data_IF_021353151909
#
_entry.id   IF_021353151909
#
_cell.length_a   1.000
_cell.length_b   1.000
_cell.length_c   1.000
_cell.angle_alpha   90.00
_cell.angle_beta   90.00
_cell.angle_gamma   90.00
#
_symmetry.space_group_name_H-M   'P 1'
#
loop_
_entity.id
_entity.type
_entity.pdbx_description
1 polymer ?
#
# COMPACT_ATOMS: atom_id res chain seq x y z
N UNK A 1 26.53 -2.00 -22.09
CA UNK A 1 26.37 -1.50 -20.40
C UNK A 1 24.59 -1.14 -20.74
N UNK A 2 23.67 -1.72 -20.22
CA UNK A 2 22.30 -1.63 -20.59
C UNK A 2 21.95 -0.41 -20.04
N UNK A 3 21.15 -0.08 -20.09
CA UNK A 3 20.28 1.42 -20.17
C UNK A 3 19.01 0.79 -19.27
N UNK A 4 19.42 0.96 -18.01
CA UNK A 4 18.01 1.09 -16.98
C UNK A 4 17.09 1.66 -17.53
N UNK A 5 16.12 1.22 -17.39
CA UNK A 5 14.75 2.11 -18.01
C UNK A 5 14.37 3.26 -16.84
N UNK A 6 13.71 4.15 -16.72
CA UNK A 6 13.06 5.45 -15.92
C UNK A 6 12.46 4.32 -14.91
N UNK A 7 11.87 3.79 -15.31
CA UNK A 7 10.66 2.45 -14.11
C UNK A 7 11.64 2.01 -13.38
N UNK A 8 12.76 1.30 -13.45
CA UNK A 8 13.81 0.96 -12.66
C UNK A 8 14.67 1.88 -11.58
N UNK A 9 14.60 3.25 -12.57
CA UNK A 9 15.03 4.03 -11.53
C UNK A 9 13.91 4.40 -10.54
N UNK A 10 12.57 4.43 -10.59
CA UNK A 10 11.81 5.12 -9.35
C UNK A 10 11.49 3.58 -8.85
N UNK A 11 12.01 2.29 -9.25
CA UNK A 11 11.74 1.27 -7.93
C UNK A 11 13.38 0.69 -7.92
N UNK A 12 14.18 1.91 -7.75
CA UNK A 12 15.87 1.51 -7.94
C UNK A 12 16.50 1.10 -6.41
N UNK A 13 15.39 1.97 -5.53
CA UNK A 13 15.41 1.56 -3.85
C UNK A 13 14.71 0.19 -3.32
N UNK A 14 14.24 -0.66 -4.84
CA UNK A 14 13.98 -1.70 -4.00
C UNK A 14 14.97 -2.85 -3.52
N UNK A 15 15.59 -2.01 -2.86
CA UNK A 15 16.73 -2.84 -2.10
C UNK A 15 15.88 -4.06 -1.64
N UNK A 16 16.45 -5.28 -2.36
CA UNK A 16 16.59 -6.49 -1.33
C UNK A 16 17.39 -6.30 -0.02
N UNK A 17 16.85 -6.48 1.05
CA UNK A 17 17.96 -6.15 2.31
C UNK A 17 18.14 -7.28 2.23
N UNK A 18 19.52 -7.68 2.36
CA UNK A 18 20.66 -9.11 2.26
C UNK A 18 20.34 -9.50 3.74
N UNK A 19 19.43 -10.70 3.84
CA UNK A 19 19.94 -11.40 5.37
C UNK A 19 18.71 -11.20 6.19
N UNK A 20 17.81 -10.77 5.99
CA UNK A 20 16.59 -10.30 6.82
C UNK A 20 15.88 -12.23 6.81
N UNK A 21 15.81 -12.61 8.30
CA UNK A 21 15.25 -13.49 8.33
C UNK A 21 13.13 -13.00 8.35
N UNK A 22 12.35 -13.31 7.56
CA UNK A 22 11.04 -12.63 7.65
C UNK A 22 10.08 -13.82 8.49
N UNK A 23 10.51 -14.62 9.14
CA UNK A 23 10.18 -15.64 9.29
C UNK A 23 10.25 -15.27 10.94
N UNK A 24 10.97 -14.29 11.76
CA UNK A 24 10.48 -13.77 13.04
C UNK A 24 10.02 -12.42 12.95
N UNK A 25 9.13 -12.35 13.06
CA UNK A 25 8.32 -11.32 12.70
C UNK A 25 8.28 -9.63 14.09
N UNK A 26 8.27 -10.85 15.48
CA UNK A 26 9.13 -10.10 16.78
C UNK A 26 10.57 -9.46 16.46
N UNK A 27 11.49 -9.64 15.69
CA UNK A 27 13.04 -8.69 15.51
C UNK A 27 12.73 -7.94 14.93
N UNK A 28 11.64 -7.07 14.12
CA UNK A 28 11.11 -6.37 13.67
C UNK A 28 10.38 -5.19 14.53
N UNK A 29 10.29 -5.67 15.58
CA UNK A 29 8.96 -5.18 16.38
C UNK A 29 7.36 -5.31 16.14
N UNK A 30 7.06 -6.69 15.61
CA UNK A 30 5.81 -6.64 15.31
C UNK A 30 5.69 -7.07 16.84
N UNK A 31 4.27 -7.30 17.67
CA UNK A 31 4.17 -7.64 18.97
C UNK A 31 3.20 -8.80 19.02
N UNK A 32 2.29 -8.84 18.20
CA UNK A 32 1.21 -9.97 17.89
C UNK A 32 1.94 -10.92 16.94
N UNK A 33 1.38 -12.11 17.59
CA UNK A 33 1.98 -13.60 17.11
C UNK A 33 1.14 -13.31 15.53
N UNK A 34 2.34 -13.78 14.54
CA UNK A 34 2.30 -13.89 13.25
C UNK A 34 2.72 -15.22 12.53
N UNK A 35 2.50 -15.10 11.18
CA UNK A 35 3.26 -15.88 10.16
C UNK A 35 3.75 -15.21 9.46
N UNK A 36 5.12 -15.69 8.66
CA UNK A 36 5.45 -15.23 6.85
C UNK A 36 5.05 -16.58 5.95
N UNK A 37 3.96 -16.12 5.35
CA UNK A 37 3.73 -16.89 3.88
C UNK A 37 4.10 -16.49 2.58
N UNK A 38 4.13 -17.47 1.56
CA UNK A 38 4.30 -16.89 0.57
C UNK A 38 2.64 -17.08 -0.56
N UNK A 39 2.76 -16.05 -1.20
CA UNK A 39 1.57 -16.35 -2.10
C UNK A 39 2.53 -16.64 -3.76
N UNK A 40 2.11 -17.90 -3.99
CA UNK A 40 2.45 -18.19 -5.69
C UNK A 40 1.24 -17.63 -6.73
N UNK A 41 1.81 -16.76 -7.49
CA UNK A 41 0.78 -16.24 -8.36
C UNK A 41 -0.10 -17.45 -8.97
N UNK A 42 -1.10 -16.91 -9.66
CA UNK A 42 -2.16 -18.06 -9.55
C UNK A 42 -1.62 -18.95 -10.59
N UNK A 43 -1.35 -19.98 -9.98
CA UNK A 43 -0.69 -21.14 -10.18
C UNK A 43 -1.29 -22.54 -11.07
N UNK A 44 -2.25 -21.91 -11.88
CA UNK A 44 -2.53 -23.19 -12.73
C UNK A 44 -2.43 -22.76 -14.41
N UNK A 45 -1.62 -21.76 -14.71
CA UNK A 45 -1.56 -21.08 -15.80
C UNK A 45 -0.02 -20.78 -16.38
N UNK A 46 1.00 -20.55 -15.67
CA UNK A 46 1.76 -19.84 -15.62
C UNK A 46 3.04 -20.60 -14.91
N UNK A 47 4.08 -20.83 -15.18
CA UNK A 47 5.35 -21.23 -14.23
C UNK A 47 6.02 -19.89 -14.09
N UNK A 48 5.97 -19.06 -14.13
CA UNK A 48 6.97 -17.61 -14.44
C UNK A 48 5.80 -16.34 -13.86
N UNK A 49 4.86 -17.15 -12.98
CA UNK A 49 4.22 -15.95 -11.68
C UNK A 49 5.41 -15.74 -10.38
N UNK A 50 5.51 -14.93 -10.33
CA UNK A 50 6.52 -13.89 -8.81
C UNK A 50 5.72 -14.92 -7.68
N UNK A 51 7.03 -15.58 -6.48
CA UNK A 51 6.57 -15.62 -5.04
C UNK A 51 6.48 -14.40 -4.96
N UNK A 52 5.54 -14.36 -3.75
CA UNK A 52 5.23 -13.15 -3.02
C UNK A 52 5.50 -13.15 -1.76
N UNK A 53 6.37 -12.39 -0.97
CA UNK A 53 6.27 -12.27 0.20
C UNK A 53 4.81 -11.52 1.25
N UNK A 54 4.78 -12.31 2.17
CA UNK A 54 3.39 -11.68 3.01
C UNK A 54 3.71 -12.29 4.25
N UNK A 55 3.88 -11.15 5.22
CA UNK A 55 3.29 -11.42 6.71
C UNK A 55 1.70 -11.46 7.15
N UNK A 56 1.58 -12.85 7.94
CA UNK A 56 -0.18 -12.15 8.47
C UNK A 56 0.25 -12.06 9.73
N UNK A 57 -0.51 -11.09 10.41
CA UNK A 57 -0.14 -10.51 11.87
C UNK A 57 -1.91 -11.05 12.20
N UNK A 58 -2.10 -11.29 13.53
CA UNK A 58 -3.08 -11.84 14.33
C UNK A 58 -3.64 -10.65 15.29
N UNK A 59 -4.77 -10.50 15.85
CA UNK A 59 -5.63 -9.45 16.43
C UNK A 59 -4.62 -9.98 17.70
N UNK A 60 -4.32 -8.84 18.73
CA UNK A 60 -3.93 -8.61 19.68
C UNK A 60 -4.67 -9.53 20.63
N UNK A 61 -5.92 -9.44 20.37
CA UNK A 61 -6.93 -10.00 21.19
C UNK A 61 -6.59 -11.99 21.05
N UNK A 62 -6.14 -12.17 19.89
CA UNK A 62 -5.94 -13.72 19.71
C UNK A 62 -4.45 -14.36 20.03
N UNK A 63 -3.77 -13.25 19.71
CA UNK A 63 -1.94 -13.49 19.86
C UNK A 63 -1.53 -14.70 21.09
N UNK A 64 -2.27 -14.73 22.38
CA UNK A 64 -2.12 -15.32 23.31
C UNK A 64 -2.67 -16.49 23.56
N UNK A 65 -3.92 -16.83 22.72
CA UNK A 65 -4.39 -17.71 22.21
C UNK A 65 -3.49 -18.93 21.25
N UNK A 66 -2.77 -17.96 20.12
CA UNK A 66 -2.28 -18.70 19.10
C UNK A 66 -1.26 -19.17 19.49
N UNK A 67 -0.24 -18.73 20.90
CA UNK A 67 0.84 -18.81 20.78
C UNK A 67 1.98 -20.03 20.45
N UNK A 68 1.25 -21.34 20.51
CA UNK A 68 1.52 -22.38 20.00
C UNK A 68 0.92 -23.01 19.44
N UNK A 69 0.24 -21.86 18.13
CA UNK A 69 -0.46 -22.59 17.32
C UNK A 69 0.46 -23.07 15.89
N UNK A 70 -0.07 -23.26 15.14
CA UNK A 70 0.80 -23.70 13.48
C UNK A 70 0.66 -22.84 12.50
N UNK A 71 1.45 -22.76 11.48
CA UNK A 71 0.98 -21.97 10.77
C UNK A 71 -0.78 -21.73 10.17
N UNK A 72 -1.38 -23.16 9.83
CA UNK A 72 -2.46 -23.09 9.87
C UNK A 72 -3.10 -23.43 10.42
N UNK A 73 -3.57 -23.20 11.57
CA UNK A 73 -4.11 -22.50 12.60
C UNK A 73 -4.55 -21.07 12.77
N UNK A 74 -3.03 -20.74 12.54
CA UNK A 74 -2.98 -18.88 12.34
C UNK A 74 -3.94 -18.78 10.54
N UNK A 75 -3.93 -19.47 9.87
CA UNK A 75 -4.23 -19.14 8.65
C UNK A 75 -6.12 -19.64 8.83
N UNK A 76 -6.27 -20.53 9.43
CA UNK A 76 -7.64 -20.50 9.98
C UNK A 76 -8.32 -19.70 10.55
N UNK A 77 -7.56 -18.75 11.36
CA UNK A 77 -7.76 -17.99 12.12
C UNK A 77 -8.29 -16.80 11.84
N UNK A 78 -8.37 -16.74 10.08
CA UNK A 78 -8.64 -15.29 8.96
C UNK A 78 -10.54 -15.35 8.99
N UNK A 79 -10.72 -16.71 8.90
CA UNK A 79 -12.32 -17.22 9.31
C UNK A 79 -13.14 -17.26 9.88
N UNK A 80 -12.71 -17.38 11.03
CA UNK A 80 -12.74 -17.15 12.68
C UNK A 80 -13.15 -16.18 13.08
N UNK A 81 -14.26 -16.54 14.49
CA UNK A 81 -15.00 -15.16 15.13
C UNK A 81 -15.47 -13.68 14.08
N UNK A 82 -14.92 -13.11 14.93
CA UNK A 82 -15.68 -11.13 14.14
C UNK A 82 -14.76 -10.60 13.82
N UNK A 83 -13.04 -10.80 13.19
CA UNK A 83 -12.13 -10.07 13.10
C UNK A 83 -12.31 -9.81 11.92
N UNK A 84 -12.00 -8.44 11.40
CA UNK A 84 -11.81 -7.82 9.63
C UNK A 84 -10.62 -8.17 9.59
N UNK A 85 -10.54 -8.28 8.25
CA UNK A 85 -9.33 -8.09 7.19
C UNK A 85 -8.55 -7.18 6.43
N UNK A 86 -7.12 -6.17 7.28
CA UNK A 86 -6.51 -5.41 6.61
C UNK A 86 -5.25 -6.08 5.40
N UNK A 87 -5.68 -5.72 4.67
CA UNK A 87 -4.50 -5.83 3.27
C UNK A 87 -4.02 -4.94 2.81
N UNK A 88 -2.69 -4.67 3.80
CA UNK A 88 -1.56 -3.28 3.89
C UNK A 88 -0.58 -3.82 2.35
N UNK A 89 -0.51 -2.43 1.80
CA UNK A 89 -0.10 -1.90 0.40
C UNK A 89 0.82 -1.15 0.63
N UNK A 90 2.33 -1.40 0.53
CA UNK A 90 3.46 -0.79 1.27
C UNK A 90 3.90 0.57 -0.10
N UNK A 91 4.27 1.74 0.72
CA UNK A 91 4.86 2.32 -0.42
C UNK A 91 6.19 2.21 -0.89
N UNK A 92 6.91 2.74 -1.94
CA UNK A 92 7.99 2.32 -2.90
C UNK A 92 9.44 2.06 -2.07
N UNK A 93 9.32 2.83 -1.17
CA UNK A 93 11.10 2.05 -0.41
C UNK A 93 10.96 0.53 0.63
N UNK A 94 12.08 0.10 0.62
CA UNK A 94 12.18 -1.23 1.70
C UNK A 94 10.52 -2.05 1.49
N UNK A 95 10.77 -3.10 2.59
CA UNK A 95 9.78 -4.20 2.31
C UNK A 95 8.73 -3.80 3.57
N UNK A 96 8.12 -4.73 3.94
CA UNK A 96 6.99 -5.14 5.18
C UNK A 96 7.82 -5.13 6.21
N UNK A 97 8.75 -5.73 6.42
CA UNK A 97 9.42 -5.26 7.85
C UNK A 97 10.12 -3.82 8.32
N UNK A 98 10.15 -2.87 7.23
CA UNK A 98 10.12 -1.76 7.61
C UNK A 98 9.97 -0.97 9.26
N UNK A 99 10.50 -0.42 10.21
CA UNK A 99 9.74 -0.53 11.79
C UNK A 99 8.99 0.54 11.80
N UNK A 100 8.93 1.67 10.74
CA UNK A 100 7.38 2.38 10.48
C UNK A 100 5.80 1.91 10.32
N UNK A 101 6.26 0.97 9.44
CA UNK A 101 5.06 -0.08 9.25
C UNK A 101 4.82 -0.98 10.03
N UNK A 102 5.75 -1.56 10.69
CA UNK A 102 5.59 -2.61 11.82
C UNK A 102 4.93 -1.70 13.20
N UNK A 103 5.11 -0.75 13.35
CA UNK A 103 4.25 0.25 14.11
C UNK A 103 2.92 0.21 14.02
N UNK A 104 2.25 0.54 12.48
CA UNK A 104 0.85 0.43 12.05
C UNK A 104 0.24 -0.86 11.81
N UNK A 105 1.59 -1.83 12.12
CA UNK A 105 0.29 -3.32 12.36
C UNK A 105 0.03 -3.19 13.61
N UNK A 106 1.47 -3.43 14.56
CA UNK A 106 1.11 -2.99 16.06
C UNK A 106 -0.72 -2.17 16.79
N UNK A 107 -0.84 -1.12 15.66
CA UNK A 107 -1.97 0.18 16.00
C UNK A 107 -3.42 -0.99 15.26
N UNK A 108 -3.52 -1.43 13.89
CA UNK A 108 -4.28 -1.97 13.23
C UNK A 108 -4.88 -3.89 14.65
N UNK A 109 -3.54 -4.33 14.18
CA UNK A 109 -3.78 -5.89 15.36
C UNK A 109 -4.55 -5.11 16.43
N UNK A 110 -4.00 -4.22 17.19
CA UNK A 110 -4.96 -3.61 18.96
C UNK A 110 -6.33 -3.59 18.64
N UNK A 111 -6.55 -3.10 17.30
CA UNK A 111 -8.18 -2.54 16.96
C UNK A 111 -8.91 -3.74 16.44
N UNK A 112 -7.53 -5.11 16.35
CA UNK A 112 -8.43 -6.34 16.35
C UNK A 112 -8.68 -6.92 14.71
N UNK A 113 -7.83 -6.27 14.06
CA UNK A 113 -7.63 -6.54 12.52
C UNK A 113 -6.64 -7.50 12.66
N UNK A 114 -6.89 -8.71 11.44
CA UNK A 114 -5.75 -9.68 11.06
C UNK A 114 -5.11 -8.50 9.87
N UNK A 115 -3.89 -8.53 9.62
CA UNK A 115 -3.16 -7.83 9.10
C UNK A 115 -2.51 -8.34 8.20
N UNK A 116 -2.62 -8.40 6.82
CA UNK A 116 -1.80 -9.52 5.36
C UNK A 116 -0.70 -8.17 4.65
N UNK A 117 0.44 -7.81 5.37
CA UNK A 117 1.16 -7.61 4.77
C UNK A 117 2.27 -7.83 3.77
N UNK A 118 1.68 -7.26 2.36
CA UNK A 118 2.11 -8.06 1.32
C UNK A 118 3.77 -7.15 0.94
N UNK A 119 4.35 -7.65 0.40
CA UNK A 119 5.85 -7.03 -0.32
C UNK A 119 5.66 -7.77 -1.91
N UNK A 120 5.30 -6.49 -2.64
CA UNK A 120 5.45 -6.40 -3.95
C UNK A 120 6.66 -7.22 -4.70
N UNK A 121 6.28 -7.79 -6.22
CA UNK A 121 7.27 -8.55 -7.33
C UNK A 121 8.09 -7.52 -6.69
N UNK A 122 9.93 -7.94 -6.82
CA UNK A 122 11.05 -7.54 -6.45
C UNK A 122 11.25 -6.85 -5.29
N UNK A 123 10.49 -6.77 -4.45
CA UNK A 123 10.52 -6.73 -2.97
C UNK A 123 10.52 -7.14 -2.04
N UNK A 124 11.86 -6.73 -0.80
CA UNK A 124 12.12 -8.04 0.38
C UNK A 124 12.70 -9.23 -0.50
N UNK A 125 12.08 -10.07 0.15
CA UNK A 125 12.15 -11.39 -0.58
C UNK A 125 10.72 -12.24 -1.47
N UNK A 126 10.36 -11.38 -1.90
CA UNK A 126 9.10 -11.30 -3.35
C UNK A 126 9.86 -11.54 -4.63
N UNK A 127 9.83 -12.69 -5.38
CA UNK A 127 10.97 -12.74 -6.88
C UNK A 127 10.23 -11.79 -7.69
N UNK A 128 10.76 -11.61 -9.00
CA UNK A 128 10.20 -10.72 -10.23
C UNK A 128 10.71 -9.18 -10.25
N UNK A 129 10.56 -8.94 -11.24
CA UNK A 129 10.92 -7.21 -11.55
C UNK A 129 9.61 -6.15 -11.14
N UNK A 130 9.44 -5.09 -10.29
CA UNK A 130 8.50 -4.56 -10.09
C UNK A 130 7.91 -3.71 -11.52
N UNK A 131 6.79 -2.98 -11.66
CA UNK A 131 6.21 -2.76 -12.88
C UNK A 131 4.65 -2.03 -12.10
N UNK A 132 4.27 -1.53 -12.72
CA UNK A 132 3.01 -0.81 -12.20
C UNK A 132 1.89 -1.67 -12.32
N UNK A 133 1.53 -3.16 -13.53
CA UNK A 133 0.58 -3.87 -14.06
C UNK A 133 0.65 -4.99 -12.70
N UNK A 134 2.28 -5.16 -12.77
CA UNK A 134 2.96 -6.26 -12.09
C UNK A 134 2.34 -6.22 -10.56
N UNK A 135 2.06 -4.86 -9.67
CA UNK A 135 2.24 -4.52 -8.26
C UNK A 135 0.53 -4.36 -8.96
N UNK A 136 -0.22 -4.21 -9.69
CA UNK A 136 -1.72 -4.54 -9.41
C UNK A 136 -2.41 -5.81 -9.09
N UNK A 137 -1.10 -6.76 -10.11
CA UNK A 137 -1.83 -8.08 -10.16
C UNK A 137 -1.33 -8.82 -8.86
N UNK A 138 -0.12 -8.36 -8.07
CA UNK A 138 0.36 -8.63 -6.87
C UNK A 138 -0.60 -8.32 -5.59
N UNK A 139 -1.17 -6.69 -5.93
CA UNK A 139 -2.32 -6.41 -4.71
C UNK A 139 -3.98 -7.13 -5.38
N UNK A 140 -4.17 -7.78 -6.45
CA UNK A 140 -5.18 -8.39 -6.77
C UNK A 140 -4.85 -9.85 -5.90
N UNK A 141 -3.71 -10.44 -6.39
CA UNK A 141 -3.46 -11.83 -5.55
C UNK A 141 -3.64 -12.04 -3.94
N UNK A 142 -3.45 -11.20 -3.20
CA UNK A 142 -3.17 -11.21 -1.60
C UNK A 142 -4.61 -10.73 -1.41
N UNK A 143 -5.66 -10.01 -2.42
CA UNK A 143 -7.12 -9.62 -1.85
C UNK A 143 -7.58 -10.97 -2.53
N UNK A 144 -7.59 -11.58 -3.01
CA UNK A 144 -8.05 -12.73 -3.57
C UNK A 144 -8.14 -13.62 -2.79
N UNK A 145 -6.77 -14.02 -2.29
CA UNK A 145 -6.37 -14.89 -1.48
C UNK A 145 -7.38 -14.80 0.11
N UNK A 146 -7.34 -13.48 0.16
CA UNK A 146 -8.01 -13.03 1.77
C UNK A 146 -9.37 -13.84 1.17
N UNK A 147 -10.16 -13.22 0.12
CA UNK A 147 -11.50 -13.40 -0.10
C UNK A 147 -11.85 -14.95 -0.19
N UNK A 148 -11.03 -16.16 -0.79
CA UNK A 148 -10.92 -17.02 -0.75
C UNK A 148 -10.92 -17.91 0.53
N UNK A 149 -10.40 -17.69 1.51
CA UNK A 149 -9.79 -18.11 2.75
C UNK A 149 -10.94 -17.33 3.81
N UNK A 150 -11.49 -16.36 3.47
CA UNK A 150 -12.20 -15.22 4.55
C UNK A 150 -13.93 -15.25 4.16
N UNK A 151 -14.50 -15.97 3.16
CA UNK A 151 -15.35 -15.26 2.28
C UNK A 151 -16.40 -14.63 2.76
N UNK A 152 -16.65 -14.96 3.68
CA UNK A 152 -17.67 -13.79 4.82
C UNK A 152 -17.21 -12.65 5.58
N UNK A 153 -15.90 -12.50 5.79
CA UNK A 153 -15.48 -11.47 6.33
C UNK A 153 -15.44 -9.97 5.33
N UNK A 154 -15.30 -9.27 6.25
CA UNK A 154 -14.91 -8.06 6.21
C UNK A 154 -13.42 -7.69 5.57
N UNK A 155 -13.20 -7.05 4.13
CA UNK A 155 -11.37 -6.82 4.09
C UNK A 155 -11.65 -5.46 3.27
N UNK A 156 -10.26 -4.96 4.15
CA UNK A 156 -10.01 -3.76 3.90
C UNK A 156 -9.22 -3.79 3.09
N UNK A 157 -8.49 -2.36 2.23
CA UNK A 157 -7.30 -1.96 1.91
C UNK A 157 -6.80 -1.30 2.00
N UNK A 158 -5.49 -1.40 2.48
CA UNK A 158 -4.94 -0.15 3.02
C UNK A 158 -3.92 0.05 2.14
N UNK A 159 -3.73 1.63 1.50
CA UNK A 159 -2.23 1.83 0.49
C UNK A 159 -1.75 2.59 1.09
N UNK A 160 -0.15 2.87 1.48
CA UNK A 160 0.30 4.24 1.90
C UNK A 160 1.46 5.00 0.67
N UNK A 161 0.97 5.55 0.20
CA UNK A 161 1.94 6.48 -0.25
C UNK A 161 1.98 5.95 -2.13
N UNK A 162 2.97 5.04 -2.17
CA UNK A 162 3.43 4.47 -3.70
C UNK A 162 2.12 3.36 -3.77
N UNK A 163 1.57 3.08 -3.05
CA UNK A 163 0.77 1.50 -2.54
C UNK A 163 -0.57 2.15 -2.46
N UNK A 164 -1.26 3.86 -2.16
CA UNK A 164 -2.52 3.90 -1.87
C UNK A 164 -2.69 4.14 -3.62
N UNK A 165 -2.01 4.29 -4.80
CA UNK A 165 -2.08 4.60 -6.30
C UNK A 165 -2.30 3.08 -6.59
N UNK A 166 -1.95 2.01 -5.97
CA UNK A 166 -2.05 0.54 -6.42
C UNK A 166 -3.13 0.38 -6.10
N UNK A 167 -4.07 1.05 -4.74
CA UNK A 167 -4.97 0.39 -3.67
C UNK A 167 -5.99 1.07 -4.61
N UNK A 168 -6.26 2.32 -4.95
CA UNK A 168 -7.38 2.74 -5.76
C UNK A 168 -7.28 2.60 -7.44
N UNK A 169 -6.41 1.85 -8.14
CA UNK A 169 -6.67 0.63 -9.34
C UNK A 169 -7.57 -0.40 -8.50
N UNK A 170 -6.82 -0.64 -7.58
CA UNK A 170 -7.34 -2.24 -7.74
C UNK A 170 -8.54 -2.19 -7.25
N UNK A 171 -9.26 -1.72 -6.25
CA UNK A 171 -10.59 -1.13 -5.92
C UNK A 171 -11.20 -0.92 -6.90
N UNK A 172 -10.80 0.06 -7.49
CA UNK A 172 -11.77 0.26 -9.17
C UNK A 172 -11.87 -0.52 -9.99
N UNK A 173 -11.28 -1.52 -10.55
CA UNK A 173 -10.79 -2.84 -10.79
C UNK A 173 -11.87 -3.87 -10.25
N UNK A 174 -11.81 -4.07 -8.76
CA UNK A 174 -12.67 -4.74 -8.07
C UNK A 174 -14.20 -4.12 -7.88
N UNK A 175 -14.54 -2.68 -8.04
CA UNK A 175 -15.78 -2.78 -8.16
C UNK A 175 -16.15 -2.60 -9.88
N UNK A 176 -15.70 -2.89 -10.89
CA UNK A 176 -15.55 -3.06 -11.98
C UNK A 176 -16.05 -4.23 -12.12
N UNK A 177 -15.47 -5.36 -11.69
CA UNK A 177 -15.88 -6.55 -11.49
C UNK A 177 -17.09 -7.10 -10.68
N UNK A 178 -17.78 -6.05 -9.83
CA UNK A 178 -18.43 -5.95 -8.39
C UNK A 178 -18.27 -7.01 -7.58
N UNK A 179 -17.22 -6.84 -7.52
CA UNK A 179 -16.56 -7.31 -5.96
C UNK A 179 -15.38 -6.35 -5.11
N UNK A 180 -16.24 -4.97 -4.44
CA UNK A 180 -15.57 -4.23 -3.88
C UNK A 180 -15.24 -4.72 -2.41
N UNK A 181 -14.03 -4.35 -2.50
CA UNK A 181 -13.96 -4.34 -0.77
C UNK A 181 -14.52 -3.72 0.15
N UNK A 182 -14.88 -3.85 1.40
CA UNK A 182 -15.72 -3.06 2.60
C UNK A 182 -15.27 -2.01 2.55
N UNK A 183 -14.16 -1.32 2.31
CA UNK A 183 -13.43 -0.26 2.17
C UNK A 183 -12.10 0.20 1.41
N UNK A 184 -11.56 0.85 1.60
CA UNK A 184 -10.36 1.64 1.52
C UNK A 184 -10.11 2.45 1.96
N UNK A 185 -8.53 2.72 2.57
CA UNK A 185 -7.96 3.68 3.45
C UNK A 185 -6.21 4.08 2.41
N UNK A 186 -6.29 5.18 2.02
CA UNK A 186 -5.46 5.32 1.48
C UNK A 186 -4.44 6.97 2.13
N UNK A 187 -3.32 6.66 2.14
CA UNK A 187 -2.55 6.96 3.45
C UNK A 187 -1.37 7.79 2.38
N UNK A 188 -0.93 8.92 2.99
CA UNK A 188 -0.43 10.09 2.26
C UNK A 188 -0.75 9.64 0.72
N UNK A 189 -2.29 9.74 0.09
CA UNK A 189 -2.33 9.48 -0.94
C UNK A 189 -1.55 10.91 -2.28
N UNK A 190 -1.94 10.34 -3.13
CA UNK A 190 -1.73 11.57 -4.49
C UNK A 190 -2.59 11.12 -5.84
N UNK A 191 -2.34 12.09 -6.80
CA UNK A 191 -3.50 12.12 -7.85
C UNK A 191 -2.94 11.44 -8.88
N UNK A 192 -1.66 11.68 -9.08
CA UNK A 192 -0.81 10.86 -10.24
C UNK A 192 0.89 11.06 -10.32
N UNK A 193 1.24 10.12 -10.18
CA UNK A 193 2.82 10.17 -10.68
C UNK A 193 3.70 11.58 -10.76
N UNK A 194 2.61 12.29 -12.32
CA UNK A 194 3.54 13.52 -12.86
C UNK A 194 2.90 14.24 -12.00
N UNK A 195 2.46 15.02 -10.76
CA UNK A 195 1.67 15.82 -10.25
C UNK A 195 2.83 15.74 -8.62
N UNK A 196 3.21 14.52 -8.37
CA UNK A 196 4.13 14.27 -7.42
C UNK A 196 5.52 14.64 -7.93
N UNK A 197 5.99 14.38 -9.22
CA UNK A 197 7.40 14.75 -9.22
C UNK A 197 7.37 16.52 -10.08
N UNK A 198 6.04 17.26 -10.54
CA UNK A 198 6.22 18.52 -10.84
C UNK A 198 5.84 18.69 -8.74
N UNK A 199 5.49 18.90 -8.35
CA UNK A 199 5.35 19.08 -6.59
C UNK A 199 6.95 18.40 -5.47
N UNK A 200 7.32 17.95 -6.21
CA UNK A 200 8.52 17.38 -5.52
C UNK A 200 9.93 18.70 -5.04
N UNK A 201 10.29 19.33 -4.47
CA UNK A 201 11.21 19.85 -3.92
C UNK A 201 12.47 20.14 -4.90
N UNK A 202 12.88 18.81 -5.24
CA UNK A 202 13.80 18.82 -6.60
C UNK A 202 13.34 19.17 -8.03
N UNK A 203 12.10 18.70 -8.45
CA UNK A 203 11.83 18.89 -9.60
C UNK A 203 11.26 20.23 -9.73
N UNK A 204 10.71 21.04 -8.53
CA UNK A 204 10.22 22.27 -8.48
C UNK A 204 11.77 23.25 -8.55
N UNK A 205 12.92 22.89 -8.01
CA UNK A 205 14.03 23.75 -8.41
C UNK A 205 14.58 23.51 -9.98
N UNK A 206 14.84 22.20 -10.14
CA UNK A 206 14.81 22.28 -11.73
C UNK A 206 14.21 23.00 -12.22
N UNK A 207 12.63 22.69 -11.98
CA UNK A 207 11.57 23.74 -13.22
C UNK A 207 11.89 24.96 -13.23
N UNK A 208 12.92 25.55 -12.21
CA UNK A 208 12.80 27.00 -12.04
C UNK A 208 14.15 27.65 -12.77
N UNK A 209 15.15 26.46 -13.54
CA UNK A 209 16.14 26.98 -14.79
C UNK A 209 15.54 27.13 -15.42
N UNK A 210 16.20 27.78 -16.59
CA UNK A 210 16.09 28.06 -18.18
C UNK A 210 16.11 26.44 -18.76
N UNK A 211 14.93 26.20 -19.61
CA UNK A 211 14.25 24.80 -20.10
C UNK A 211 14.07 23.76 -18.98
N UNK A 212 13.84 23.93 -17.51
CA UNK A 212 14.26 22.97 -16.46
C UNK A 212 12.80 22.49 -16.54
N UNK A 213 11.87 23.33 -16.80
CA UNK A 213 10.44 22.88 -17.03
C UNK A 213 9.96 21.50 -18.22
N UNK A 214 10.82 21.26 -19.34
CA UNK A 214 11.08 20.73 -19.94
C UNK A 214 11.71 19.55 -19.97
N UNK A 215 12.70 19.51 -19.14
CA UNK A 215 14.12 18.70 -18.48
C UNK A 215 12.69 17.57 -17.91
N UNK A 216 12.03 18.67 -16.50
CA UNK A 216 10.97 17.76 -15.85
C UNK A 216 9.60 17.23 -16.90
N UNK A 217 9.34 17.89 -17.70
CA UNK A 217 7.87 17.54 -18.46
C UNK A 217 8.45 15.82 -19.39
N UNK A 218 9.16 16.60 -19.96
CA UNK A 218 9.33 15.63 -21.25
C UNK A 218 10.88 14.86 -21.15
N UNK A 219 11.95 14.55 -20.42
CA UNK A 219 12.71 13.60 -19.96
C UNK A 219 12.41 12.82 -18.44
N UNK A 220 11.99 13.31 -17.34
CA UNK A 220 11.81 12.78 -15.84
C UNK A 220 10.05 12.24 -16.24
N UNK A 221 9.40 13.22 -16.54
CA UNK A 221 7.85 12.63 -16.46
C UNK A 221 7.59 11.62 -17.92
N UNK A 222 7.64 12.00 -18.31
CA UNK A 222 7.87 11.36 -20.24
C UNK A 222 8.31 10.25 -20.55
N UNK A 223 9.65 9.92 -19.89
CA UNK A 223 10.52 8.28 -19.32
C UNK A 223 9.71 7.58 -18.76
N UNK A 224 9.23 8.05 -17.18
CA UNK A 224 8.33 7.47 -16.51
C UNK A 224 6.89 6.65 -17.20
N UNK A 225 6.30 7.88 -17.81
CA UNK A 225 5.17 7.04 -18.76
C UNK A 225 5.58 6.30 -20.29
N UNK A 226 6.29 6.62 -20.70
CA UNK A 226 6.74 5.98 -21.59
C UNK A 226 7.16 4.36 -20.67
N UNK A 227 7.88 3.87 -20.11
CA UNK A 227 7.86 3.05 -18.75
C UNK A 227 6.54 2.17 -18.42
N UNK A 228 5.41 2.98 -18.79
CA UNK A 228 4.34 2.18 -17.91
C UNK A 228 4.01 2.62 -16.93
N UNK A 229 4.85 3.41 -16.03
CA UNK A 229 4.51 4.37 -14.48
C UNK A 229 4.23 5.56 -14.32
N UNK A 230 2.18 5.14 -14.21
CA UNK A 230 1.42 6.59 -14.06
C UNK A 230 1.06 6.74 -12.76
N UNK A 231 0.23 5.67 -12.19
CA UNK A 231 -0.37 5.75 -11.17
C UNK A 231 -1.25 6.85 -11.17
N UNK A 232 -2.04 6.22 -11.77
CA UNK A 232 -3.10 7.91 -12.10
C UNK A 232 -4.61 7.50 -10.91
N UNK A 233 -4.60 7.75 -9.90
CA UNK A 233 -5.31 7.30 -8.46
C UNK A 233 -6.66 8.25 -8.91
N UNK A 234 -6.13 9.62 -9.94
CA UNK A 234 -7.30 10.42 -10.15
C UNK A 234 -8.47 9.93 -11.30
N UNK A 235 -7.76 8.78 -12.24
CA UNK A 235 -9.08 8.29 -13.13
C UNK A 235 -9.45 7.14 -12.25
N UNK A 236 -8.54 6.42 -11.64
CA UNK A 236 -9.59 5.24 -10.58
C UNK A 236 -10.07 5.59 -9.70
N UNK A 237 -9.93 6.80 -8.95
CA UNK A 237 -10.72 6.82 -7.58
C UNK A 237 -11.84 6.97 -8.34
N UNK A 238 -12.80 7.49 -9.44
CA UNK A 238 -14.12 8.22 -9.53
C UNK A 238 -14.76 6.74 -10.16
N UNK A 239 -14.53 5.19 -9.97
CA UNK A 239 -14.67 4.09 -10.25
C UNK A 239 -14.99 3.54 -9.05
N UNK A 240 -14.09 3.76 -7.98
CA UNK A 240 -14.18 3.10 -6.40
C UNK A 240 -15.73 3.03 -6.59
N UNK A 241 -16.31 1.84 -5.62
CA UNK A 241 -17.99 1.89 -5.21
C UNK A 241 -18.19 2.00 -3.69
N UNK A 242 -16.56 1.70 -3.04
CA UNK A 242 -16.52 0.98 -1.91
C UNK A 242 -16.52 2.32 -0.85
N UNK A 243 -16.48 2.77 0.59
CA UNK A 243 -16.19 4.11 0.90
C UNK A 243 -14.60 4.33 1.10
N UNK A 244 -13.76 5.43 1.36
CA UNK A 244 -13.02 6.04 0.75
C UNK A 244 -12.40 6.65 2.53
N UNK A 245 -11.55 5.90 2.35
CA UNK A 245 -10.73 7.15 3.68
C UNK A 245 -9.54 7.03 3.12
N UNK A 246 -9.55 8.80 3.44
CA UNK A 246 -8.33 9.34 3.09
C UNK A 246 -7.57 10.19 4.10
N UNK A 247 -5.84 10.02 4.22
CA UNK A 247 -5.43 10.06 5.68
C UNK A 247 -4.23 10.92 5.25
N UNK A 248 -3.99 12.07 5.50
CA UNK A 248 -2.75 12.99 4.95
C UNK A 248 -1.82 13.90 6.38
N UNK A 249 -1.27 13.73 6.57
CA UNK A 249 -0.70 15.35 7.65
C UNK A 249 -0.18 16.23 6.79
N UNK A 250 -0.14 17.31 6.85
CA UNK A 250 -0.06 18.81 6.59
C UNK A 250 1.34 19.28 6.35
N UNK A 251 2.86 18.55 6.92
CA UNK A 251 3.73 18.37 7.66
C UNK A 251 4.48 17.50 6.85
N UNK A 252 4.10 16.49 5.74
CA UNK A 252 4.56 15.67 4.72
C UNK A 252 5.57 16.29 3.72
N UNK A 253 6.82 15.93 3.78
CA UNK A 253 7.89 16.32 2.79
C UNK A 253 8.12 15.94 1.81
N UNK A 254 7.52 14.97 1.60
CA UNK A 254 7.46 14.04 0.25
C UNK A 254 6.27 14.37 -0.97
N UNK A 255 5.43 13.63 -0.23
CA UNK A 255 3.80 13.97 -0.77
C UNK A 255 2.76 14.68 -0.40
N UNK A 256 3.22 16.31 -1.08
CA UNK A 256 2.40 17.22 -0.47
C UNK A 256 0.95 17.18 -0.65
N UNK A 257 -0.02 17.20 0.92
CA UNK A 257 -1.23 17.29 0.66
C UNK A 257 -2.68 17.89 0.07
N UNK A 258 -1.57 19.02 -0.42
CA UNK A 258 -2.58 19.20 -1.99
C UNK A 258 -2.80 18.55 -3.01
N UNK A 259 -1.89 17.20 -2.94
CA UNK A 259 -2.17 16.63 -3.93
C UNK A 259 -3.16 15.30 -3.68
N UNK A 260 -3.30 15.22 -2.30
CA UNK A 260 -4.56 14.00 -1.12
C UNK A 260 -5.65 14.97 -1.30
N UNK A 261 -5.70 16.34 -1.39
CA UNK A 261 -7.15 17.57 -1.74
C UNK A 261 -7.37 17.32 -3.40
N UNK A 262 -6.85 17.31 -4.05
CA UNK A 262 -7.26 16.97 -5.59
C UNK A 262 -7.34 15.60 -5.84
N UNK A 263 -7.39 14.74 -5.08
CA UNK A 263 -7.74 13.04 -5.46
C UNK A 263 -9.15 13.14 -4.73
N UNK A 264 -8.99 13.70 -3.34
CA UNK A 264 -10.66 13.93 -2.59
C UNK A 264 -11.80 14.85 -3.79
N UNK A 265 -11.18 16.13 -3.87
CA UNK A 265 -12.10 16.42 -4.98
C UNK A 265 -12.53 15.90 -6.47
N UNK A 266 -11.92 15.34 -6.87
CA UNK A 266 -12.29 14.05 -7.84
C UNK A 266 -13.29 12.80 -7.59
N UNK A 267 -12.73 12.53 -6.05
CA UNK A 267 -14.14 11.30 -5.54
C UNK A 267 -15.54 11.94 -5.43
N UNK A 268 -14.90 13.33 -4.88
CA UNK A 268 -16.78 13.85 -4.49
C UNK A 268 -17.17 14.14 -6.03
N UNK A 269 -17.24 14.66 -6.80
CA UNK A 269 -17.37 15.15 -8.24
C UNK A 269 -17.66 14.01 -8.78
N UNK A 270 -17.36 12.82 -8.32
CA UNK A 270 -17.93 11.55 -9.40
C UNK A 270 -19.09 10.98 -8.13
N UNK A 271 -19.24 11.40 -6.91
CA UNK A 271 -20.24 11.26 -5.96
C UNK A 271 -20.00 9.89 -4.69
N UNK A 272 -18.33 9.77 -5.19
CA UNK A 272 -18.01 8.83 -3.81
C UNK A 272 -18.46 8.81 -2.75
N UNK A 273 -18.33 8.07 -1.94
CA UNK A 273 -18.16 8.04 -0.19
C UNK A 273 -16.86 8.64 0.53
N UNK A 274 -16.67 9.31 0.43
CA UNK A 274 -14.84 9.61 0.56
C UNK A 274 -15.17 10.55 1.89
N UNK A 275 -14.43 10.33 2.71
CA UNK A 275 -14.37 10.68 3.84
C UNK A 275 -12.19 11.27 4.10
N UNK A 276 -12.43 12.53 4.44
CA UNK A 276 -11.05 12.88 4.58
C UNK A 276 -10.50 13.73 5.69
N UNK A 277 -9.49 13.07 6.75
CA UNK A 277 -9.39 13.33 7.57
C UNK A 277 -7.72 13.97 7.03
N UNK A 278 -7.54 15.33 7.33
CA UNK A 278 -6.09 15.97 7.36
C UNK A 278 -5.75 16.06 8.81
N UNK A 279 -4.58 16.32 9.19
CA UNK A 279 -3.64 15.92 10.12
C UNK A 279 -2.67 17.21 9.79
N UNK A 280 -3.27 18.22 11.12
CA UNK A 280 -2.47 19.56 10.96
C UNK A 280 -1.20 18.84 11.54
N UNK A 281 -0.48 20.23 10.78
CA UNK A 281 0.87 20.41 11.17
C UNK A 281 1.95 20.06 12.41
N UNK A 282 1.62 20.68 13.24
CA UNK A 282 1.64 20.31 14.60
C UNK A 282 1.92 19.01 15.48
N UNK A 283 1.04 18.05 14.35
CA UNK A 283 1.04 16.77 15.11
C UNK A 283 1.96 16.13 14.75
N UNK A 284 3.15 16.75 13.75
CA UNK A 284 4.34 16.07 13.47
C UNK A 284 4.26 14.77 13.12
N UNK A 285 3.24 14.06 12.21
CA UNK A 285 3.00 13.18 11.73
C UNK A 285 3.62 12.65 10.32
N UNK A 286 4.36 13.82 9.52
CA UNK A 286 5.07 13.75 8.00
C UNK A 286 4.30 12.47 7.48
N UNK A 287 5.19 11.52 6.61
CA UNK A 287 4.96 11.02 5.50
C UNK A 287 4.81 9.93 6.28
N UNK A 288 5.40 9.31 7.37
CA UNK A 288 5.19 7.97 7.39
C UNK A 288 4.89 7.27 9.23
N UNK A 289 4.44 8.72 9.80
CA UNK A 289 4.38 8.69 10.91
C UNK A 289 2.72 8.81 11.72
N UNK A 290 1.71 8.63 10.48
CA UNK A 290 0.29 8.63 10.89
C UNK A 290 -0.71 7.46 12.18
N UNK A 291 0.47 6.53 12.39
CA UNK A 291 0.83 5.68 13.06
C UNK A 291 0.48 5.42 14.54
N UNK A 292 1.01 7.31 14.90
CA UNK A 292 1.18 8.23 16.05
C UNK A 292 -0.31 8.79 16.39
N UNK A 293 -0.80 9.06 15.37
CA UNK A 293 -2.44 10.07 15.97
C UNK A 293 -3.10 9.37 17.17
N UNK A 294 -3.15 9.99 17.99
CA UNK A 294 -3.79 9.51 19.01
C UNK A 294 -5.57 8.60 18.58
N UNK A 295 -6.12 9.47 17.74
CA UNK A 295 -7.56 9.63 17.62
C UNK A 295 -7.78 8.63 16.24
N UNK A 296 -6.28 8.30 15.81
CA UNK A 296 -6.32 7.37 14.30
C UNK A 296 -7.37 6.16 15.01
N UNK A 297 -7.37 5.02 15.91
CA UNK A 297 -8.45 4.00 16.01
C UNK A 297 -10.10 4.20 16.29
N UNK A 298 -10.12 5.61 16.52
CA UNK A 298 -11.38 6.68 16.34
C UNK A 298 -12.15 6.99 14.76
N UNK A 299 -11.19 7.12 14.29
CA UNK A 299 -11.36 7.43 12.89
C UNK A 299 -10.98 6.03 11.75
N UNK A 300 -10.72 5.08 12.47
CA UNK A 300 -10.85 3.74 11.38
C UNK A 300 -11.48 2.69 11.75
N UNK A 301 -12.87 3.16 12.70
CA UNK A 301 -13.78 2.45 12.94
C UNK A 301 -14.68 2.98 12.50
#
# INVERSE_FOLDING_TARGET
MGWRTASTAYFSDTVQVPFRDYNDLSKYGVRSRGRNFYLNGDSAKSQDLPKLGVWHILPESLSQQFQSATDEDIENSLNEGDHSIVVYLHGTACDRAIKGRCKLYNVLSKMGFHVLALDYRGYGDSTGCPNENGLIQDAHAIYNYARQVAPSKDIFIWGHSMGSGVTARTAAELSDAGTPPTAIVLEAPFNNIPDVVRGHPVGRAIAWLPFGKSIVDNWVIGSMTAAGLELTSDRHIERVTCPILVLHAQDDPEVSVELARKLVAKAEAAQRRVTFVEFEARHKLRHDYIHKAEDLPEIVR
#
